data_IF_498835240163
#
_entry.id   IF_498835240163
#
_cell.length_a   1.000
_cell.length_b   1.000
_cell.length_c   1.000
_cell.angle_alpha   90.00
_cell.angle_beta   90.00
_cell.angle_gamma   90.00
#
_symmetry.space_group_name_H-M   'P 1'
#
loop_
_entity.id
_entity.type
_entity.pdbx_description
1 polymer ?
#
# COMPACT_ATOMS: atom_id res chain seq x y z
N UNK A 1 -15.07 -12.58 12.89
CA UNK A 1 -14.01 -12.76 11.47
C UNK A 1 -13.51 -11.88 11.32
N UNK A 2 -12.33 -11.57 11.73
CA UNK A 2 -11.43 -10.51 11.23
C UNK A 2 -10.02 -11.42 10.11
N UNK A 3 -10.74 -11.45 9.08
CA UNK A 3 -9.88 -11.67 7.61
C UNK A 3 -9.14 -10.77 7.21
N UNK A 4 -8.25 -10.32 8.18
CA UNK A 4 -7.93 -8.80 7.37
C UNK A 4 -6.81 -9.02 6.22
N UNK A 5 -7.54 -9.22 5.21
CA UNK A 5 -6.42 -9.67 3.91
C UNK A 5 -5.38 -8.99 3.41
N UNK A 6 -4.49 -10.01 4.05
CA UNK A 6 -2.73 -9.74 4.55
C UNK A 6 -2.44 -9.06 3.17
N UNK A 7 -2.23 -7.85 3.06
CA UNK A 7 -1.76 -6.98 1.87
C UNK A 7 -0.22 -7.08 1.28
N UNK A 8 0.60 -6.99 0.75
CA UNK A 8 1.95 -6.49 0.24
C UNK A 8 1.88 -5.34 -0.47
N UNK A 9 2.92 -4.32 0.00
CA UNK A 9 3.08 -2.91 -0.15
C UNK A 9 4.52 -2.89 -1.11
N UNK A 10 4.35 -2.25 -2.26
CA UNK A 10 5.51 -2.23 -3.47
C UNK A 10 5.60 -0.66 -3.12
N UNK A 11 6.64 -0.48 -2.93
CA UNK A 11 7.54 0.82 -2.82
C UNK A 11 8.41 1.15 -3.93
N UNK A 12 8.06 2.04 -5.34
CA UNK A 12 8.68 1.91 -6.29
C UNK A 12 9.29 3.25 -6.14
N UNK A 13 10.73 3.53 -6.36
CA UNK A 13 11.78 4.09 -6.28
C UNK A 13 12.17 4.21 -8.36
N UNK A 14 13.00 5.09 -8.27
CA UNK A 14 13.57 5.52 -9.51
C UNK A 14 14.86 4.44 -9.76
N UNK A 15 14.52 3.58 -10.58
CA UNK A 15 15.27 2.47 -10.80
C UNK A 15 15.73 0.83 -9.75
N UNK A 16 14.25 0.91 -8.65
CA UNK A 16 14.39 0.13 -7.73
C UNK A 16 12.67 -0.29 -7.62
N UNK A 17 12.21 -1.71 -6.76
CA UNK A 17 11.48 -1.83 -6.42
C UNK A 17 10.94 -2.44 -4.81
N UNK A 18 11.12 -2.39 -3.97
CA UNK A 18 10.89 -3.43 -2.96
C UNK A 18 9.28 -3.65 -2.53
N UNK A 19 9.01 -5.42 -2.10
CA UNK A 19 8.24 -5.29 -1.66
C UNK A 19 8.16 -5.90 -0.13
N UNK A 20 7.52 -4.90 0.90
CA UNK A 20 7.30 -5.04 2.10
C UNK A 20 6.20 -5.36 2.46
N UNK A 21 6.12 -6.13 4.22
CA UNK A 21 4.71 -6.46 4.61
C UNK A 21 4.16 -4.85 5.43
N UNK A 22 2.84 -4.82 5.67
CA UNK A 22 2.24 -4.03 6.66
C UNK A 22 3.13 -3.28 7.71
N UNK A 23 3.84 -4.07 8.69
CA UNK A 23 4.66 -4.19 9.55
C UNK A 23 6.10 -3.10 9.39
N UNK A 24 6.76 -3.50 8.34
CA UNK A 24 7.86 -2.54 7.80
C UNK A 24 7.25 -1.38 7.17
N UNK A 25 6.09 -0.96 6.39
CA UNK A 25 6.20 0.41 5.74
C UNK A 25 5.34 0.94 7.23
N UNK A 26 4.75 0.52 8.06
CA UNK A 26 4.60 0.65 9.40
C UNK A 26 6.15 2.06 10.22
N UNK A 27 7.20 1.28 10.15
CA UNK A 27 8.02 1.33 10.52
C UNK A 27 9.45 2.01 9.80
N UNK A 28 9.23 1.89 8.71
CA UNK A 28 10.29 2.78 7.81
C UNK A 28 9.33 4.02 6.99
N UNK A 29 8.29 3.99 7.20
CA UNK A 29 7.07 4.89 6.61
C UNK A 29 7.17 5.94 6.88
N UNK A 30 6.79 7.82 7.19
CA UNK A 30 5.63 8.14 8.02
C UNK A 30 4.73 8.18 7.33
N UNK A 31 3.23 7.59 7.71
CA UNK A 31 1.74 7.79 7.22
C UNK A 31 1.73 9.52 7.76
N UNK A 32 0.86 10.02 6.51
CA UNK A 32 0.16 11.15 6.50
C UNK A 32 -1.50 10.64 6.35
N UNK A 33 -1.83 10.32 6.75
CA UNK A 33 -3.53 9.70 6.60
C UNK A 33 -3.77 8.10 6.32
N UNK A 34 -5.09 8.24 5.51
CA UNK A 34 -5.54 7.15 5.42
C UNK A 34 -6.26 7.66 3.82
N UNK A 35 -6.68 6.56 2.89
CA UNK A 35 -7.59 6.42 1.90
C UNK A 35 -8.78 6.56 2.12
N UNK A 36 -9.50 6.87 2.76
CA UNK A 36 -11.26 7.27 2.46
C UNK A 36 -12.19 7.86 1.79
N UNK A 37 -11.70 7.45 0.31
CA UNK A 37 -12.75 8.10 -0.88
C UNK A 37 -12.99 6.98 -0.83
N UNK A 38 -14.87 7.37 -1.12
CA UNK A 38 -15.57 6.18 -1.47
C UNK A 38 -15.27 5.50 -3.39
N UNK A 39 -14.63 6.24 -3.90
CA UNK A 39 -14.43 6.47 -5.50
C UNK A 39 -13.60 5.55 -5.43
N UNK A 40 -12.66 5.03 -4.95
CA UNK A 40 -11.66 3.93 -4.92
C UNK A 40 -11.94 3.16 -4.76
N UNK A 41 -11.22 1.89 -5.36
CA UNK A 41 -11.39 -0.17 -5.18
C UNK A 41 -11.54 -0.01 -3.71
N UNK A 42 -12.18 -0.86 -3.21
CA UNK A 42 -12.47 -1.17 -2.14
C UNK A 42 -11.36 -1.78 -1.42
N UNK A 43 -9.77 -2.62 -2.10
CA UNK A 43 -8.91 -3.06 -1.41
C UNK A 43 -8.05 -1.59 -1.33
N UNK A 44 -8.08 -0.46 -1.70
CA UNK A 44 -7.54 0.93 -1.83
C UNK A 44 -8.59 1.83 -0.03
N UNK A 45 -9.46 1.76 0.01
CA UNK A 45 -9.94 2.40 1.11
C UNK A 45 -8.94 1.64 2.16
N UNK A 46 -9.01 2.37 3.30
CA UNK A 46 -8.68 2.48 4.40
C UNK A 46 -6.80 2.19 4.48
N UNK A 47 -6.44 2.29 3.12
CA UNK A 47 -4.51 2.05 3.01
C UNK A 47 -4.15 3.49 3.41
N UNK A 48 -2.68 3.22 3.85
CA UNK A 48 -2.23 4.30 4.43
C UNK A 48 -2.10 5.29 3.08
N UNK A 49 -1.69 6.21 3.72
CA UNK A 49 -0.71 7.32 3.20
C UNK A 49 0.21 7.99 3.50
N UNK A 50 1.19 7.69 2.57
CA UNK A 50 2.82 8.00 2.68
C UNK A 50 3.21 9.40 2.71
N UNK A 51 3.86 9.87 3.33
CA UNK A 51 4.90 11.36 3.04
C UNK A 51 5.69 11.25 2.05
N UNK A 52 5.74 12.26 1.06
CA UNK A 52 6.46 12.13 -0.26
C UNK A 52 6.68 10.74 -1.09
N UNK A 53 5.16 10.03 -1.25
CA UNK A 53 5.12 8.81 -1.69
C UNK A 53 3.38 9.46 -3.12
N UNK A 54 3.36 9.34 -3.81
CA UNK A 54 2.29 9.07 -5.05
C UNK A 54 1.78 7.20 -4.35
N UNK A 55 0.27 7.73 -4.08
CA UNK A 55 -0.20 6.64 -3.79
C UNK A 55 -1.50 6.94 -2.60
N UNK A 56 -2.10 5.33 -1.95
CA UNK A 56 -2.26 3.99 -2.53
C UNK A 56 -2.69 4.04 -3.63
N UNK A 57 -1.86 2.96 -4.51
CA UNK A 57 -2.44 2.82 -6.06
C UNK A 57 -2.68 1.50 -5.72
N UNK A 58 -3.59 0.43 -6.75
CA UNK A 58 -3.42 -1.05 -6.94
C UNK A 58 -2.52 -1.62 -8.17
N UNK A 59 -2.13 -2.61 -7.64
CA UNK A 59 -0.56 -3.13 -8.99
C UNK A 59 -1.08 -4.58 -8.46
N UNK A 60 -2.31 -4.99 -8.41
CA UNK A 60 -2.71 -6.24 -8.97
C UNK A 60 -2.25 -7.31 -7.77
N UNK A 61 -2.15 -8.52 -8.02
CA UNK A 61 -1.97 -9.52 -6.73
C UNK A 61 -1.05 -10.36 -7.11
N UNK A 62 -0.12 -11.19 -6.12
CA UNK A 62 0.84 -11.56 -6.41
C UNK A 62 0.72 -12.71 -5.82
N UNK A 63 1.21 -13.87 -5.98
CA UNK A 63 0.25 -15.27 -5.03
C UNK A 63 -0.95 -14.96 -4.64
N UNK A 64 -2.05 -14.74 -5.03
CA UNK A 64 -3.49 -14.30 -4.98
C UNK A 64 -2.88 -13.26 -3.48
N UNK A 65 -1.92 -12.69 -3.10
CA UNK A 65 -2.01 -11.73 -2.59
C UNK A 65 -2.17 -10.74 -2.89
N UNK A 66 -2.86 -9.37 -2.64
CA UNK A 66 -3.09 -7.68 -2.85
C UNK A 66 -1.72 -6.98 -3.12
N UNK A 67 -1.29 -6.44 -3.82
CA UNK A 67 -0.61 -5.66 -3.53
C UNK A 67 -0.36 -4.29 -3.83
N UNK A 68 -0.46 -3.29 -2.60
CA UNK A 68 -0.49 -1.76 -3.00
C UNK A 68 0.81 -0.71 -3.27
N UNK A 69 0.76 -0.15 -4.23
CA UNK A 69 2.26 0.36 -5.07
C UNK A 69 1.78 1.87 -4.38
N UNK A 70 3.26 2.17 -4.06
CA UNK A 70 3.29 3.73 -3.73
C UNK A 70 4.47 3.84 -4.58
N UNK A 71 4.87 5.36 -4.99
CA UNK A 71 5.77 5.56 -6.39
C UNK A 71 6.84 6.71 -5.79
N UNK A 72 7.65 7.31 -5.19
CA UNK A 72 8.68 8.36 -5.12
C UNK A 72 8.73 8.69 -6.55
#
# INVERSE_FOLDING_TARGET
MDGQEEFLYQIATPGNGQLITKGELEQKYVISGYEERECVRDELYGQPKLVGFSGPMWNGRKNGIPVIRYES
#
